data_IF_475099069280
#
_entry.id   IF_475099069280
#
_cell.length_a   1.000
_cell.length_b   1.000
_cell.length_c   1.000
_cell.angle_alpha   90.00
_cell.angle_beta   90.00
_cell.angle_gamma   90.00
#
_symmetry.space_group_name_H-M   'P 1'
#
loop_
_entity.id
_entity.type
_entity.pdbx_description
1 polymer ?
#
# COMPACT_ATOMS: atom_id res chain seq x y z
N UNK A 1 -10.98 60.71 -18.49
CA UNK A 1 -10.21 61.13 -17.18
C UNK A 1 -10.21 60.00 -16.34
N UNK A 2 -9.36 59.38 -16.30
CA UNK A 2 -8.10 59.12 -15.04
C UNK A 2 -7.48 58.27 -14.82
N UNK A 3 -5.75 58.23 -14.58
CA UNK A 3 -4.84 58.30 -14.91
C UNK A 3 -3.50 57.52 -15.48
N UNK A 4 -2.34 57.70 -16.45
CA UNK A 4 -1.39 56.79 -16.48
C UNK A 4 -0.65 56.92 -14.93
N UNK A 5 0.18 56.28 -14.23
CA UNK A 5 1.32 56.46 -13.47
C UNK A 5 2.12 55.74 -13.56
N UNK A 6 3.28 55.87 -13.77
CA UNK A 6 4.54 55.05 -13.61
C UNK A 6 5.38 54.52 -12.82
N UNK A 7 5.90 53.17 -13.14
CA UNK A 7 7.29 52.39 -12.60
C UNK A 7 7.96 53.13 -11.36
N UNK A 8 8.58 52.49 -10.56
CA UNK A 8 9.46 52.57 -9.64
C UNK A 8 9.82 51.48 -9.41
N UNK A 9 11.03 51.11 -9.81
CA UNK A 9 12.16 49.58 -9.07
C UNK A 9 12.96 50.29 -7.90
N UNK A 10 12.66 49.56 -6.82
CA UNK A 10 13.84 49.47 -5.54
C UNK A 10 14.20 48.45 -4.99
N UNK A 11 15.24 47.95 -4.87
CA UNK A 11 15.67 46.74 -4.27
C UNK A 11 16.43 47.18 -2.84
N UNK A 12 16.03 46.16 -1.75
CA UNK A 12 16.54 46.39 -0.31
C UNK A 12 16.65 45.36 0.28
N UNK A 13 17.81 44.58 0.43
CA UNK A 13 18.22 43.25 0.94
C UNK A 13 18.35 44.17 2.48
N UNK A 14 18.24 43.26 3.70
CA UNK A 14 18.22 43.29 5.07
C UNK A 14 18.60 42.17 5.43
N UNK A 15 19.71 41.71 5.41
CA UNK A 15 20.28 40.33 6.57
C UNK A 15 20.27 41.08 7.60
N UNK A 16 20.10 40.19 8.41
CA UNK A 16 19.86 40.87 9.87
C UNK A 16 20.25 39.58 10.70
N UNK A 17 21.92 39.47 11.34
CA UNK A 17 22.33 38.80 12.02
C UNK A 17 22.06 38.92 13.61
N UNK A 18 21.50 38.02 13.96
CA UNK A 18 20.70 38.00 15.74
C UNK A 18 21.96 37.51 16.48
N UNK A 19 22.86 37.73 17.57
CA UNK A 19 23.26 37.87 18.59
C UNK A 19 22.65 36.87 19.40
N UNK A 20 24.27 35.75 19.56
CA UNK A 20 24.37 35.06 21.17
C UNK A 20 24.13 35.66 22.11
N UNK A 21 23.83 35.40 23.08
CA UNK A 21 23.73 33.91 24.01
C UNK A 21 22.24 33.48 25.15
N UNK A 22 21.86 32.39 25.97
CA UNK A 22 22.71 31.41 26.27
C UNK A 22 20.99 30.44 26.75
N UNK A 23 22.64 29.15 27.10
CA UNK A 23 21.67 28.43 27.85
C UNK A 23 20.52 28.42 28.37
N UNK A 24 19.39 27.00 27.97
CA UNK A 24 18.74 25.76 28.86
C UNK A 24 19.29 24.26 28.33
N UNK A 25 19.28 23.14 29.41
CA UNK A 25 19.72 22.19 29.23
C UNK A 25 18.76 20.96 28.80
N UNK A 26 19.17 20.53 27.40
CA UNK A 26 17.98 19.41 27.40
C UNK A 26 19.09 18.15 26.80
N UNK A 27 18.60 17.19 27.78
CA UNK A 27 19.23 15.95 27.84
C UNK A 27 18.85 15.02 26.79
N UNK A 28 19.80 15.21 25.53
CA UNK A 28 19.30 14.52 24.56
C UNK A 28 19.74 13.23 24.83
N UNK A 29 19.39 12.31 25.25
CA UNK A 29 19.19 10.52 25.46
C UNK A 29 18.60 10.25 23.53
N UNK A 30 19.38 10.17 23.23
CA UNK A 30 19.34 9.31 21.46
C UNK A 30 18.51 8.11 22.27
N UNK A 31 16.68 8.30 22.02
CA UNK A 31 16.29 6.63 22.06
C UNK A 31 16.84 5.84 20.61
N UNK A 32 17.50 4.48 21.46
CA UNK A 32 17.80 3.53 20.86
C UNK A 32 16.44 3.15 19.89
N UNK A 33 16.35 3.49 18.84
CA UNK A 33 15.10 2.71 17.64
C UNK A 33 15.43 1.49 17.24
N UNK A 34 15.34 0.55 18.28
CA UNK A 34 14.83 -0.81 17.55
C UNK A 34 14.92 -1.03 16.25
N UNK A 35 16.00 -0.81 15.58
CA UNK A 35 16.01 -0.98 14.00
C UNK A 35 15.42 -2.73 14.28
N UNK A 36 14.31 -3.34 13.76
CA UNK A 36 14.25 -4.83 13.47
C UNK A 36 14.91 -5.12 12.61
N UNK A 37 16.11 -5.67 12.86
CA UNK A 37 17.49 -6.48 12.09
C UNK A 37 16.39 -7.05 10.90
N UNK A 38 15.41 -6.56 10.26
CA UNK A 38 15.17 -8.15 9.10
C UNK A 38 16.70 -8.71 8.89
N UNK A 39 16.58 -10.07 9.13
CA UNK A 39 17.64 -10.17 8.31
C UNK A 39 17.18 -10.96 7.26
N UNK A 40 18.25 -10.72 6.23
CA UNK A 40 18.13 -11.32 4.80
C UNK A 40 17.54 -12.53 4.61
N UNK A 41 16.33 -12.85 4.58
CA UNK A 41 15.72 -14.19 4.41
C UNK A 41 16.77 -14.97 3.19
N UNK A 42 17.26 -15.87 3.27
CA UNK A 42 17.65 -16.94 2.39
C UNK A 42 16.93 -16.77 1.21
N UNK A 43 16.96 -16.98 0.06
CA UNK A 43 15.93 -16.93 -1.06
C UNK A 43 15.08 -18.41 -0.87
N UNK A 44 16.27 -19.06 -0.73
CA UNK A 44 15.56 -20.50 -0.03
C UNK A 44 14.62 -20.96 0.88
N UNK A 45 14.16 -19.71 1.76
CA UNK A 45 12.94 -19.76 2.97
C UNK A 45 11.66 -18.97 2.36
N UNK A 46 11.76 -18.83 0.75
CA UNK A 46 10.39 -17.89 0.92
C UNK A 46 9.39 -18.80 0.23
N UNK A 47 8.08 -18.80 0.83
CA UNK A 47 6.76 -19.70 0.10
C UNK A 47 6.09 -19.07 -0.40
N UNK A 48 5.66 -19.09 -2.01
CA UNK A 48 4.94 -18.23 -3.20
C UNK A 48 3.92 -18.81 -2.73
N UNK A 49 3.43 -19.75 -2.19
CA UNK A 49 2.22 -19.46 -1.77
C UNK A 49 1.71 -19.19 -0.89
N UNK A 50 2.41 -18.43 0.28
CA UNK A 50 1.91 -17.73 1.23
C UNK A 50 2.27 -16.28 1.45
N UNK A 51 3.11 -16.26 1.01
CA UNK A 51 3.75 -15.19 0.45
C UNK A 51 4.86 -14.69 1.49
N UNK A 52 5.09 -12.86 1.93
CA UNK A 52 5.70 -12.52 2.82
C UNK A 52 4.62 -11.77 3.84
N UNK A 53 4.61 -11.90 4.97
CA UNK A 53 3.78 -11.19 5.56
C UNK A 53 3.35 -12.23 6.96
N UNK A 54 2.43 -11.58 7.55
CA UNK A 54 1.94 -12.06 8.75
C UNK A 54 0.82 -13.25 9.03
N UNK A 55 0.18 -13.33 7.43
CA UNK A 55 -0.72 -14.11 7.66
C UNK A 55 -0.07 -15.74 7.21
N UNK A 56 -0.16 -16.68 8.18
CA UNK A 56 0.35 -18.68 7.25
C UNK A 56 -0.63 -18.70 7.48
N UNK A 57 -1.86 -18.86 7.71
CA UNK A 57 -3.33 -19.22 7.06
C UNK A 57 -4.19 -18.95 6.78
N UNK A 58 -5.56 -18.94 6.81
CA UNK A 58 -6.53 -18.11 6.01
C UNK A 58 -8.15 -18.42 5.90
N UNK A 59 -8.56 -19.55 6.76
CA UNK A 59 -9.94 -20.27 6.30
C UNK A 59 -10.63 -19.75 5.51
N UNK A 60 -10.86 -20.39 5.08
CA UNK A 60 -12.73 -19.81 4.13
C UNK A 60 -13.38 -20.49 4.42
N UNK A 61 -14.82 -20.05 4.41
CA UNK A 61 -16.35 -20.74 4.25
C UNK A 61 -16.36 -21.55 2.84
N UNK A 62 -16.93 -22.96 3.67
CA UNK A 62 -17.45 -23.64 1.99
C UNK A 62 -18.30 -22.74 0.95
N UNK A 63 -19.00 -21.67 1.44
CA UNK A 63 -19.76 -20.61 1.12
C UNK A 63 -19.71 -19.49 1.01
N UNK A 64 -19.89 -18.39 -0.06
CA UNK A 64 -19.33 -16.88 -0.11
C UNK A 64 -20.25 -16.41 1.14
N UNK A 65 -19.45 -15.88 2.33
CA UNK A 65 -20.04 -14.98 3.36
C UNK A 65 -20.83 -13.14 2.12
N UNK A 66 -22.05 -13.57 1.92
CA UNK A 66 -22.34 -12.26 0.88
C UNK A 66 -22.42 -11.29 1.66
N UNK A 67 -22.20 -10.85 3.18
CA UNK A 67 -22.31 -9.59 3.75
C UNK A 67 -20.90 -9.00 4.36
N UNK A 68 -20.14 -10.07 4.60
CA UNK A 68 -18.61 -9.83 3.71
C UNK A 68 -18.11 -9.54 2.52
N UNK A 69 -18.43 -9.96 1.59
CA UNK A 69 -18.45 -9.75 0.62
C UNK A 69 -18.91 -8.52 0.17
N UNK A 70 -20.01 -7.91 0.31
CA UNK A 70 -20.69 -6.54 0.48
C UNK A 70 -19.86 -5.37 0.90
N UNK A 71 -19.25 -5.81 2.03
CA UNK A 71 -18.21 -4.28 2.99
C UNK A 71 -16.76 -4.66 2.60
N UNK A 72 -16.75 -5.63 1.52
CA UNK A 72 -15.32 -5.61 0.42
C UNK A 72 -15.22 -5.13 -0.44
N UNK A 73 -16.55 -5.08 -1.42
CA UNK A 73 -16.92 -4.39 -2.32
C UNK A 73 -17.32 -2.99 -2.33
N UNK A 74 -17.79 -2.31 -1.19
CA UNK A 74 -17.78 -1.06 -0.18
C UNK A 74 -16.04 -0.48 -0.48
N UNK A 75 -15.34 -1.24 0.49
CA UNK A 75 -14.04 -0.77 0.76
C UNK A 75 -13.18 -0.82 -1.03
N UNK A 76 -13.29 -1.96 -1.50
CA UNK A 76 -12.48 -2.22 -3.01
C UNK A 76 -13.10 -1.08 -3.88
N UNK A 77 -14.24 -0.69 -3.65
CA UNK A 77 -14.64 0.74 -4.48
C UNK A 77 -14.17 1.84 -4.27
N UNK A 78 -13.36 2.09 -3.02
CA UNK A 78 -12.81 3.18 -2.33
C UNK A 78 -11.71 3.39 -2.49
N UNK A 79 -10.77 2.24 -2.22
CA UNK A 79 -9.26 2.15 -2.18
C UNK A 79 -8.62 1.08 -3.04
N UNK A 80 -9.82 0.84 -3.78
CA UNK A 80 -8.39 -0.34 -5.26
C UNK A 80 -9.26 -0.40 -6.61
N UNK A 81 -10.47 0.19 -7.02
CA UNK A 81 -11.08 0.42 -8.42
C UNK A 81 -10.65 1.35 -9.37
N UNK A 82 -9.34 2.52 -8.75
CA UNK A 82 -8.96 3.15 -9.43
C UNK A 82 -7.67 3.08 -10.00
N UNK A 83 -7.33 1.70 -9.41
CA UNK A 83 -6.12 1.13 -10.35
C UNK A 83 -6.57 -0.63 -10.82
N UNK A 84 -7.46 -0.89 -10.82
CA UNK A 84 -7.39 -2.73 -10.62
C UNK A 84 -8.89 -2.58 -11.54
N UNK A 85 -9.31 -3.46 -12.13
CA UNK A 85 -10.55 -3.84 -12.78
C UNK A 85 -10.81 -5.23 -12.29
N UNK A 86 -12.39 -5.75 -12.22
CA UNK A 86 -12.83 -6.88 -11.56
C UNK A 86 -12.56 -7.75 -13.18
N UNK A 87 -12.44 -7.52 -14.15
CA UNK A 87 -12.36 -8.40 -15.46
C UNK A 87 -10.67 -8.51 -15.38
N UNK A 88 -10.26 -9.22 -16.20
CA UNK A 88 -9.20 -9.80 -16.46
C UNK A 88 -8.25 -8.38 -17.38
N UNK A 89 -9.29 -7.44 -17.50
CA UNK A 89 -8.07 -6.14 -18.14
C UNK A 89 -7.16 -5.13 -16.98
N UNK A 90 -6.02 -4.96 -17.52
CA UNK A 90 -5.05 -4.06 -16.61
C UNK A 90 -5.61 -2.80 -16.77
N UNK A 91 -5.64 -2.04 -15.97
CA UNK A 91 -5.48 -0.81 -15.49
C UNK A 91 -4.62 0.11 -15.11
N UNK A 92 -4.10 -0.06 -14.14
CA UNK A 92 -2.66 0.48 -13.68
C UNK A 92 -2.31 -0.67 -12.82
N UNK A 93 -3.00 -1.78 -12.19
CA UNK A 93 -2.73 -2.91 -11.68
C UNK A 93 -3.41 -3.86 -12.64
N UNK A 94 -3.16 -5.28 -12.24
CA UNK A 94 -3.99 -6.32 -13.11
C UNK A 94 -5.36 -6.34 -12.87
N UNK A 95 -6.17 -7.20 -13.40
CA UNK A 95 -7.27 -7.58 -13.12
C UNK A 95 -7.93 -8.57 -12.12
N UNK A 96 -8.75 -8.69 -11.58
CA UNK A 96 -9.09 -9.57 -10.81
C UNK A 96 -9.40 -10.73 -11.02
N UNK A 97 -10.13 -11.02 -12.01
CA UNK A 97 -11.02 -11.96 -12.86
C UNK A 97 -9.80 -13.66 -12.61
N UNK A 98 -10.30 -14.36 -11.41
CA UNK A 98 -10.17 -15.40 -10.92
C UNK A 98 -8.69 -15.24 -10.07
N UNK A 99 -8.77 -14.27 -9.41
CA UNK A 99 -7.25 -14.02 -8.41
C UNK A 99 -7.48 -14.59 -7.64
N UNK A 100 -8.58 -15.02 -6.91
CA UNK A 100 -8.65 -16.33 -6.09
C UNK A 100 -8.28 -17.78 -6.55
N UNK A 101 -8.33 -17.77 -7.74
CA UNK A 101 -8.13 -19.10 -8.84
C UNK A 101 -6.37 -19.01 -8.81
N UNK A 102 -5.74 -18.20 -8.74
CA UNK A 102 -4.46 -18.34 -9.22
C UNK A 102 -3.73 -17.62 -7.65
N UNK A 103 -4.14 -17.15 -6.59
CA UNK A 103 -3.50 -16.55 -5.20
C UNK A 103 -4.60 -17.10 -4.32
N UNK A 104 -3.49 -17.55 -3.33
CA UNK A 104 -3.56 -18.37 -2.03
C UNK A 104 -4.87 -17.16 -1.14
N UNK A 105 -5.46 -17.60 -0.12
CA UNK A 105 -6.01 -16.63 1.19
C UNK A 105 -5.09 -15.67 1.27
N UNK A 106 -4.08 -16.45 2.13
CA UNK A 106 -3.05 -15.75 2.94
C UNK A 106 -2.52 -15.01 2.17
N UNK A 107 -2.30 -15.57 1.13
CA UNK A 107 -0.98 -14.72 0.02
C UNK A 107 -1.71 -13.28 -0.14
N UNK A 108 -2.83 -13.52 -0.54
CA UNK A 108 -3.79 -12.11 -1.14
C UNK A 108 -3.75 -11.20 0.25
N UNK A 109 -3.86 -12.03 1.42
CA UNK A 109 -4.04 -11.05 2.42
C UNK A 109 -2.66 -10.02 3.27
N UNK A 110 -1.60 -11.46 3.01
CA UNK A 110 -0.40 -10.53 2.97
C UNK A 110 -0.31 -9.44 2.41
N UNK A 111 -0.48 -9.47 1.08
CA UNK A 111 0.30 -8.90 -0.33
C UNK A 111 -0.90 -7.43 -0.02
N UNK A 112 -2.19 -7.28 0.09
CA UNK A 112 -3.00 -6.36 0.02
C UNK A 112 -2.93 -5.22 1.45
N UNK A 113 -2.47 -5.99 2.51
CA UNK A 113 -2.59 -5.21 4.31
C UNK A 113 -1.08 -4.57 3.85
N UNK A 114 0.26 -5.43 3.22
CA UNK A 114 1.38 -4.76 3.15
C UNK A 114 2.04 -5.06 1.83
N UNK A 115 1.74 -4.11 0.96
CA UNK A 115 2.54 -4.48 -0.52
C UNK A 115 4.19 -4.60 -0.29
N UNK A 116 4.69 -3.71 0.05
CA UNK A 116 6.18 -3.43 -0.01
C UNK A 116 7.45 -4.63 0.19
N UNK A 117 7.34 -5.53 1.24
CA UNK A 117 7.65 -6.59 1.62
C UNK A 117 7.67 -7.91 0.50
N UNK A 118 6.22 -7.74 -0.30
CA UNK A 118 5.94 -8.30 -1.09
C UNK A 118 6.75 -8.37 -2.54
N UNK A 119 6.53 -7.13 -3.00
CA UNK A 119 6.61 -6.40 -4.17
C UNK A 119 8.45 -6.39 -4.05
N UNK A 120 9.25 -6.87 -2.93
CA UNK A 120 10.55 -6.64 -2.67
C UNK A 120 10.72 -8.59 -2.80
N UNK A 121 10.49 -9.29 -2.53
CA UNK A 121 10.35 -10.85 -2.62
C UNK A 121 9.69 -11.30 -3.51
N UNK A 122 8.83 -11.27 -3.60
CA UNK A 122 7.73 -12.60 -4.83
C UNK A 122 8.43 -12.35 -5.92
N UNK A 123 8.64 -13.20 -6.59
CA UNK A 123 8.72 -13.32 -8.07
C UNK A 123 7.75 -12.88 -9.17
N UNK A 124 6.59 -12.95 -8.82
CA UNK A 124 5.43 -13.18 -9.66
C UNK A 124 4.96 -11.53 -9.42
N UNK A 125 4.38 -11.21 -8.05
CA UNK A 125 4.61 -9.49 -7.91
C UNK A 125 5.54 -8.63 -8.62
N UNK A 126 6.87 -9.38 -8.79
CA UNK A 126 8.59 -8.47 -9.55
C UNK A 126 7.80 -8.91 -10.85
N UNK A 127 7.73 -9.51 -11.61
CA UNK A 127 7.03 -9.76 -12.68
C UNK A 127 6.01 -8.71 -12.83
N UNK A 128 4.82 -8.99 -12.31
CA UNK A 128 3.94 -7.74 -12.74
C UNK A 128 4.31 -6.31 -12.65
N UNK A 129 5.03 -6.16 -11.30
CA UNK A 129 5.70 -4.70 -11.35
C UNK A 129 6.10 -4.54 -12.36
N UNK A 130 6.97 -4.93 -13.85
CA UNK A 130 7.46 -4.92 -15.32
C UNK A 130 6.53 -4.80 -15.69
N UNK A 131 5.51 -5.22 -15.88
CA UNK A 131 4.10 -5.11 -16.31
C UNK A 131 3.25 -3.53 -16.40
N UNK A 132 3.39 -3.59 -14.61
CA UNK A 132 2.65 -2.38 -14.60
C UNK A 132 3.10 -1.00 -14.49
N UNK A 133 4.43 -1.09 -14.38
CA UNK A 133 5.40 0.06 -14.39
C UNK A 133 5.07 0.92 -12.71
N UNK A 134 4.21 0.55 -12.08
CA UNK A 134 3.95 1.02 -10.94
C UNK A 134 3.99 0.57 -9.53
N UNK A 135 4.65 0.73 -8.42
CA UNK A 135 4.43 0.18 -7.46
C UNK A 135 2.87 0.21 -6.60
N UNK A 136 2.72 -0.98 -6.23
CA UNK A 136 1.49 -0.71 -5.37
C UNK A 136 1.31 -0.14 -3.57
N UNK A 137 0.82 0.95 -3.71
CA UNK A 137 1.31 1.23 -2.49
C UNK A 137 0.05 0.91 -1.43
N UNK A 138 1.10 0.60 0.05
CA UNK A 138 0.21 0.55 0.73
C UNK A 138 -1.13 1.06 1.29
N UNK A 139 -2.44 0.82 1.10
CA UNK A 139 -3.67 1.97 1.21
C UNK A 139 -3.81 1.80 2.51
N UNK A 140 -3.36 1.46 3.93
CA UNK A 140 -3.96 0.79 5.02
C UNK A 140 -4.92 0.42 5.33
N UNK A 141 -4.51 -0.89 5.01
CA UNK A 141 -5.84 -1.49 4.95
C UNK A 141 -5.85 -2.72 6.10
N UNK A 142 -7.16 -2.30 6.84
CA UNK A 142 -7.13 -3.38 8.16
C UNK A 142 -7.55 -4.82 7.82
N UNK A 143 -7.37 -5.82 8.87
CA UNK A 143 -7.26 -7.01 8.60
C UNK A 143 -9.08 -7.68 8.19
N UNK A 144 -10.20 -6.92 9.09
CA UNK A 144 -11.40 -6.79 8.39
C UNK A 144 -11.86 -6.00 7.47
N UNK A 145 -11.15 -5.85 6.69
CA UNK A 145 -11.59 -4.73 5.41
C UNK A 145 -10.63 -5.87 4.22
N UNK A 146 -8.93 -6.46 4.62
CA UNK A 146 -8.63 -7.55 3.85
C UNK A 146 -9.49 -8.51 3.54
N UNK A 147 -10.36 -9.03 4.82
CA UNK A 147 -11.09 -9.83 4.35
C UNK A 147 -11.98 -10.06 3.69
N UNK A 148 -13.04 -8.98 4.34
CA UNK A 148 -13.98 -8.38 2.91
C UNK A 148 -13.47 -8.17 1.78
N UNK A 149 -12.39 -7.28 0.92
CA UNK A 149 -11.86 -7.62 0.09
C UNK A 149 -11.58 -9.03 -0.94
N UNK A 150 -10.88 -9.86 0.08
CA UNK A 150 -11.14 -11.38 -0.51
C UNK A 150 -12.18 -11.78 -0.83
N UNK A 151 -13.07 -11.48 0.12
CA UNK A 151 -14.51 -12.16 0.10
C UNK A 151 -15.28 -12.01 -1.32
N UNK A 152 -15.10 -10.27 -1.26
CA UNK A 152 -15.42 -9.63 -2.84
C UNK A 152 -14.51 -9.99 -3.88
N UNK A 153 -13.44 -10.17 -3.60
CA UNK A 153 -12.49 -11.26 -4.99
C UNK A 153 -13.18 -12.55 -5.33
N UNK A 154 -13.42 -13.53 -4.21
CA UNK A 154 -14.19 -15.07 -4.82
C UNK A 154 -15.83 -14.78 -4.98
N UNK A 155 -16.29 -13.58 -4.61
CA UNK A 155 -17.45 -13.40 -5.29
C UNK A 155 -17.72 -13.03 -6.62
N UNK A 156 -16.51 -12.18 -7.00
CA UNK A 156 -15.92 -11.99 -8.62
C UNK A 156 -15.82 -12.97 -9.33
N UNK A 157 -14.93 -13.81 -8.66
CA UNK A 157 -14.48 -15.61 -9.26
C UNK A 157 -15.69 -16.50 -9.29
N UNK A 158 -16.74 -15.96 -8.76
CA UNK A 158 -17.97 -16.48 -8.84
C UNK A 158 -18.39 -17.78 -7.56
N UNK A 159 -17.51 -17.93 -6.95
CA UNK A 159 -18.16 -18.75 -5.30
C UNK A 159 -19.58 -17.96 -4.97
N UNK A 160 -20.57 -18.71 -4.40
CA UNK A 160 -21.67 -18.48 -3.86
C UNK A 160 -22.21 -18.87 -2.40
#
# INVERSE_FOLDING_TARGET
>A
MNKSILLVLSLAVAVACGKKEASAEDNYQPAEGEATTEAAADPASYDPKRGEGKYDTVELGATLDQAMASKGEEVAGVKCTSCHKMTDEKLVGPGWKGVTERRTPQWIMNFITNPDPMIDKDPEVQAQLEICLVRMPNQGISDDEARGILEYMRKNDGVK
#
